data_IF_722552325639
#
_entry.id   IF_722552325639
#
_cell.length_a   1.000
_cell.length_b   1.000
_cell.length_c   1.000
_cell.angle_alpha   90.00
_cell.angle_beta   90.00
_cell.angle_gamma   90.00
#
_symmetry.space_group_name_H-M   'P 1'
#
loop_
_entity.id
_entity.type
_entity.pdbx_description
1 polymer ?
#
# COMPACT_ATOMS: atom_id res chain seq x y z
N UNK A 1 18.51 1.66 -25.80
CA UNK A 1 18.16 2.56 -26.45
C UNK A 1 16.54 3.09 -25.28
N UNK A 2 16.60 4.11 -24.88
CA UNK A 2 16.00 4.36 -24.09
C UNK A 2 14.63 5.58 -24.03
N UNK A 3 13.04 5.15 -23.95
CA UNK A 3 11.68 5.52 -23.85
C UNK A 3 12.21 7.21 -23.76
N UNK A 4 12.12 7.39 -22.64
CA UNK A 4 13.13 8.99 -22.71
C UNK A 4 13.36 9.87 -24.11
N UNK A 5 14.19 9.60 -24.64
CA UNK A 5 14.87 9.95 -25.94
C UNK A 5 13.88 10.20 -26.90
N UNK A 6 13.43 8.78 -27.36
CA UNK A 6 11.92 8.78 -28.32
C UNK A 6 11.07 10.02 -28.31
N UNK A 7 10.53 10.18 -26.48
CA UNK A 7 9.49 11.17 -26.06
C UNK A 7 10.05 12.68 -26.32
N UNK A 8 11.38 12.84 -25.96
CA UNK A 8 11.76 14.24 -26.51
C UNK A 8 11.80 14.43 -27.68
N UNK A 9 12.47 13.95 -28.75
CA UNK A 9 12.23 13.86 -30.31
C UNK A 9 11.01 14.38 -30.58
N UNK A 10 9.93 13.13 -30.42
CA UNK A 10 8.15 13.57 -30.54
C UNK A 10 7.98 14.83 -30.02
N UNK A 11 8.24 15.35 -28.60
CA UNK A 11 7.96 16.54 -28.41
C UNK A 11 8.42 17.95 -29.28
N UNK A 12 9.64 17.83 -29.41
CA UNK A 12 10.54 18.63 -30.51
C UNK A 12 9.60 18.74 -31.80
N UNK A 13 9.25 18.06 -32.18
CA UNK A 13 8.39 17.40 -33.35
C UNK A 13 7.32 18.10 -33.35
N UNK A 14 6.63 18.19 -32.49
CA UNK A 14 5.06 18.94 -31.99
C UNK A 14 5.04 19.95 -31.60
N UNK A 15 5.98 20.55 -31.24
CA UNK A 15 5.95 22.01 -31.11
C UNK A 15 6.74 22.77 -32.43
N UNK A 16 7.42 22.17 -32.96
CA UNK A 16 7.92 22.33 -34.41
C UNK A 16 7.09 23.07 -35.18
N UNK A 17 6.02 21.66 -35.56
CA UNK A 17 5.29 21.83 -36.33
C UNK A 17 3.74 22.52 -35.84
N UNK A 18 3.47 22.64 -34.59
CA UNK A 18 2.66 23.66 -33.99
C UNK A 18 3.28 25.09 -34.54
N UNK A 19 4.56 25.73 -34.77
CA UNK A 19 4.84 26.76 -34.60
C UNK A 19 4.65 27.36 -36.16
N UNK A 20 5.05 26.03 -37.15
CA UNK A 20 4.99 26.20 -38.49
C UNK A 20 3.41 26.52 -38.48
N UNK A 21 2.64 26.25 -38.13
CA UNK A 21 0.74 26.34 -38.13
C UNK A 21 0.61 27.95 -37.65
N UNK A 22 1.22 27.96 -36.60
CA UNK A 22 0.58 29.50 -36.52
C UNK A 22 1.52 30.30 -37.02
N UNK A 23 2.85 29.96 -37.72
CA UNK A 23 3.23 31.15 -39.32
C UNK A 23 2.52 31.16 -40.45
N UNK A 24 1.57 30.08 -40.78
CA UNK A 24 1.15 30.26 -41.83
C UNK A 24 -0.51 30.09 -41.43
N UNK A 25 -0.73 30.80 -40.46
CA UNK A 25 -2.59 30.81 -39.67
C UNK A 25 -3.19 30.38 -39.93
N UNK A 26 -2.67 28.98 -39.58
CA UNK A 26 -3.96 27.86 -39.91
C UNK A 26 -3.88 27.55 -38.08
N UNK A 27 -5.49 27.30 -37.73
CA UNK A 27 -5.18 27.79 -36.51
C UNK A 27 -5.79 26.47 -36.13
N UNK A 28 -6.63 25.73 -36.78
CA UNK A 28 -6.85 24.09 -36.74
C UNK A 28 -5.61 23.36 -36.73
N UNK A 29 -4.99 23.25 -37.51
CA UNK A 29 -3.63 22.43 -37.48
C UNK A 29 -2.51 23.07 -35.82
N UNK A 30 -2.30 24.67 -35.64
CA UNK A 30 -2.20 24.89 -33.96
C UNK A 30 -2.79 24.04 -33.61
N UNK A 31 -3.86 24.43 -33.17
CA UNK A 31 -4.88 23.66 -31.74
C UNK A 31 -4.85 22.11 -32.01
N UNK A 32 -4.73 21.44 -32.98
CA UNK A 32 -4.37 20.09 -33.14
C UNK A 32 -2.54 19.77 -32.55
N UNK A 33 -2.09 20.38 -32.98
CA UNK A 33 -0.75 20.15 -32.17
C UNK A 33 -0.59 20.56 -30.77
N UNK A 34 -1.19 21.08 -30.32
CA UNK A 34 -1.55 21.65 -28.86
C UNK A 34 -1.76 21.23 -28.47
N UNK A 35 -3.33 20.36 -28.69
CA UNK A 35 -3.72 18.99 -27.88
C UNK A 35 -3.12 17.54 -28.08
N UNK A 36 -2.16 17.33 -29.16
CA UNK A 36 -1.14 16.36 -28.87
C UNK A 36 0.02 17.07 -28.05
N UNK A 37 0.11 17.62 -27.89
CA UNK A 37 1.37 18.01 -26.74
C UNK A 37 0.82 17.61 -25.75
N UNK A 38 -0.89 18.75 -24.99
CA UNK A 38 -1.16 18.19 -23.81
C UNK A 38 -1.33 16.90 -23.05
N UNK A 39 -1.61 15.93 -24.78
CA UNK A 39 -1.99 14.89 -24.30
C UNK A 39 -0.64 14.19 -24.28
N UNK A 40 0.22 14.14 -24.80
CA UNK A 40 1.49 13.24 -24.25
C UNK A 40 1.90 13.87 -23.32
N UNK A 41 2.23 14.87 -22.59
CA UNK A 41 2.19 15.35 -21.51
C UNK A 41 1.49 14.83 -20.10
N UNK A 42 0.14 14.84 -20.63
CA UNK A 42 -0.88 14.10 -19.35
C UNK A 42 -0.34 12.38 -19.50
N UNK A 43 -0.18 11.73 -21.22
CA UNK A 43 0.27 10.68 -20.59
C UNK A 43 1.63 9.72 -19.62
N UNK A 44 2.37 10.60 -19.74
CA UNK A 44 3.52 10.19 -19.13
C UNK A 44 3.42 10.90 -17.55
N UNK A 45 2.80 12.15 -17.10
CA UNK A 45 2.01 11.70 -15.62
C UNK A 45 1.20 10.88 -15.13
N UNK A 46 0.43 10.40 -16.22
CA UNK A 46 -0.61 9.00 -15.49
C UNK A 46 0.02 7.87 -15.36
N UNK A 47 1.46 7.84 -16.31
CA UNK A 47 2.25 6.44 -16.55
C UNK A 47 3.14 6.44 -14.99
N UNK A 48 3.88 8.24 -14.43
CA UNK A 48 4.32 7.64 -13.61
C UNK A 48 3.73 7.58 -12.19
N UNK A 49 2.74 8.31 -12.19
CA UNK A 49 1.72 8.24 -11.00
C UNK A 49 1.28 6.46 -10.90
N UNK A 50 0.88 5.90 -12.12
CA UNK A 50 0.81 4.90 -12.27
C UNK A 50 2.13 3.60 -11.52
N UNK A 51 3.29 3.83 -11.86
CA UNK A 51 4.39 3.29 -11.43
C UNK A 51 4.61 2.96 -9.76
N UNK A 52 4.00 4.40 -9.37
CA UNK A 52 3.97 4.75 -7.60
C UNK A 52 2.99 4.16 -7.21
N UNK A 53 1.86 4.36 -8.12
CA UNK A 53 0.89 3.02 -7.36
C UNK A 53 1.54 1.64 -7.07
N UNK A 54 2.07 1.00 -8.10
CA UNK A 54 2.03 -0.15 -8.02
C UNK A 54 3.70 -0.31 -6.64
N UNK A 55 4.57 0.24 -6.63
CA UNK A 55 5.25 0.73 -6.05
C UNK A 55 5.10 0.32 -4.13
N UNK A 56 3.61 1.20 -4.47
CA UNK A 56 3.29 1.64 -2.90
C UNK A 56 2.36 0.39 -2.91
N UNK A 57 1.68 -0.40 -3.44
CA UNK A 57 1.41 -1.88 -3.41
C UNK A 57 1.88 -2.85 -3.04
N UNK A 58 3.50 -3.13 -3.31
CA UNK A 58 4.22 -3.67 -3.41
C UNK A 58 4.76 -3.87 -2.20
N UNK A 59 5.33 -2.75 -1.95
CA UNK A 59 5.41 -2.03 -0.42
C UNK A 59 4.56 -2.71 0.65
N UNK A 60 3.11 -2.65 0.26
CA UNK A 60 2.16 -2.81 1.38
C UNK A 60 1.95 -4.41 1.42
N UNK A 61 1.85 -4.90 0.57
CA UNK A 61 2.22 -6.52 0.22
C UNK A 61 3.30 -7.05 0.96
N UNK A 62 4.40 -6.57 1.45
CA UNK A 62 5.36 -7.09 2.92
C UNK A 62 4.72 -7.09 4.42
N UNK A 63 3.96 -6.40 3.97
CA UNK A 63 2.94 -6.69 5.35
C UNK A 63 2.82 -7.85 5.67
N UNK A 64 3.13 -8.40 7.16
CA UNK A 64 2.47 -9.75 7.37
C UNK A 64 0.62 -9.68 7.38
N UNK A 65 0.33 -10.93 7.01
CA UNK A 65 -1.03 -11.18 6.74
C UNK A 65 -2.05 -11.37 7.69
N UNK A 66 -3.03 -10.71 7.87
CA UNK A 66 -3.65 -10.88 9.34
C UNK A 66 -4.22 -12.53 9.38
N UNK A 67 -4.32 -12.99 10.76
CA UNK A 67 -4.69 -14.39 11.11
C UNK A 67 -6.24 -14.82 10.12
N UNK A 68 -6.43 -15.69 9.06
CA UNK A 68 -7.22 -16.34 8.59
C UNK A 68 -8.13 -15.19 7.50
N UNK A 69 -7.25 -14.49 6.36
CA UNK A 69 -7.91 -14.26 5.27
C UNK A 69 -7.57 -14.26 4.05
N UNK A 70 -7.48 -14.74 3.05
CA UNK A 70 -6.64 -15.06 1.70
C UNK A 70 -5.70 -13.76 1.12
N UNK A 71 -5.04 -13.96 0.98
CA UNK A 71 -4.43 -12.53 0.00
C UNK A 71 -5.21 -12.01 -1.08
N UNK A 72 -6.00 -10.81 -0.76
CA UNK A 72 -6.20 -10.37 -2.49
C UNK A 72 -6.34 -8.60 -2.31
N UNK A 73 -5.11 -8.36 -2.66
CA UNK A 73 -5.00 -6.63 -2.58
C UNK A 73 -4.75 -5.53 -2.32
N UNK A 74 -4.40 -4.12 -2.66
CA UNK A 74 -4.51 -3.04 -2.08
C UNK A 74 -5.14 -2.65 -0.42
N UNK A 75 -6.25 -3.52 -0.84
CA UNK A 75 -7.39 -2.91 0.26
C UNK A 75 -7.46 -3.63 1.39
N UNK A 76 -6.68 -5.02 1.28
CA UNK A 76 -6.13 -5.83 2.19
C UNK A 76 -5.16 -5.34 3.13
N UNK A 77 -4.10 -4.44 2.50
CA UNK A 77 -3.00 -3.70 3.17
C UNK A 77 -3.57 -2.79 3.89
N UNK A 78 -4.47 -2.20 3.69
CA UNK A 78 -5.26 -0.59 4.52
C UNK A 78 -5.50 -1.34 5.77
N UNK A 79 -5.82 -2.94 5.64
CA UNK A 79 -6.64 -3.51 7.10
C UNK A 79 -5.86 -3.66 7.44
N UNK A 80 -4.60 -4.20 7.22
CA UNK A 80 -3.40 -4.70 7.66
C UNK A 80 -2.99 -3.96 8.99
N UNK A 81 -2.60 -2.30 7.94
CA UNK A 81 -2.02 -1.06 8.83
C UNK A 81 -2.94 -0.96 10.13
N UNK A 82 -4.16 -1.45 9.69
CA UNK A 82 -5.35 -0.70 10.83
C UNK A 82 -5.04 -1.87 11.87
N UNK A 83 -5.24 -3.27 11.57
CA UNK A 83 -4.87 -4.88 12.59
C UNK A 83 -3.68 -4.20 13.37
N UNK A 84 -2.33 -3.87 12.89
CA UNK A 84 -1.38 -3.56 14.01
C UNK A 84 -1.12 -2.59 14.55
N UNK A 85 -2.14 -1.56 14.27
CA UNK A 85 -2.36 0.02 15.15
C UNK A 85 -3.05 -1.03 16.29
N UNK A 86 -4.42 -1.50 16.09
CA UNK A 86 -5.25 -1.94 17.04
C UNK A 86 -4.44 -2.86 17.69
N UNK A 87 -3.61 -4.14 17.32
CA UNK A 87 -3.00 -5.03 18.05
C UNK A 87 -2.16 -4.23 18.83
N UNK A 88 -1.06 -3.09 18.34
CA UNK A 88 -0.01 -2.71 19.32
C UNK A 88 -1.02 -1.89 19.79
N UNK A 89 -1.78 -1.24 19.98
CA UNK A 89 -2.77 -0.36 21.18
C UNK A 89 -3.10 -1.51 22.42
N UNK A 90 -3.39 -2.44 21.80
CA UNK A 90 -3.72 -3.47 22.78
C UNK A 90 -3.03 -4.09 23.60
N UNK A 91 -1.88 -4.33 22.98
CA UNK A 91 -0.66 -4.89 23.95
C UNK A 91 -0.36 -3.70 24.78
N UNK A 92 0.14 -2.29 24.49
CA UNK A 92 0.08 -1.44 25.38
C UNK A 92 -0.76 -1.18 26.32
N UNK A 93 -2.24 -1.27 25.85
CA UNK A 93 -3.07 -1.48 27.47
C UNK A 93 -2.41 -2.47 28.33
N UNK A 94 -2.39 -3.61 27.48
CA UNK A 94 -2.33 -4.92 28.15
C UNK A 94 -1.04 -4.62 29.12
N UNK A 95 0.26 -3.90 28.94
CA UNK A 95 1.67 -4.01 29.43
C UNK A 95 1.33 -2.81 30.45
N UNK A 96 0.53 -1.66 30.34
CA UNK A 96 -0.10 -0.48 31.23
C UNK A 96 -0.50 -1.56 32.25
N UNK A 97 -1.88 -2.18 31.93
CA UNK A 97 -2.25 -3.15 33.55
C UNK A 97 -1.80 -3.69 34.13
N UNK A 98 -0.69 -4.71 33.36
CA UNK A 98 0.41 -5.23 33.98
C UNK A 98 1.23 -4.76 35.30
N UNK A 99 2.09 -3.15 34.75
CA UNK A 99 2.38 -2.77 35.69
C UNK A 99 2.10 -2.03 36.58
N UNK A 100 0.96 -1.59 36.83
CA UNK A 100 -0.35 -1.18 37.73
C UNK A 100 -0.70 -2.42 38.76
N UNK A 101 -0.88 -3.32 38.29
CA UNK A 101 -1.50 -4.69 39.40
C UNK A 101 0.22 -5.28 39.46
N UNK A 102 1.56 -4.46 38.89
CA UNK A 102 2.66 -4.74 39.23
C UNK A 102 3.28 -4.23 40.65
N UNK A 103 2.47 -2.74 40.54
CA UNK A 103 2.86 -2.02 41.49
C UNK A 103 2.03 -2.11 42.26
N UNK A 104 0.54 -3.03 42.35
CA UNK A 104 0.09 -2.95 43.51
C UNK A 104 0.36 -4.44 44.46
N UNK A 105 0.50 -5.34 44.07
CA UNK A 105 1.77 -6.92 44.24
C UNK A 105 2.74 -5.98 45.23
N UNK A 106 3.62 -4.93 44.74
CA UNK A 106 5.19 -4.43 45.11
C UNK A 106 4.64 -3.72 46.24
N UNK A 107 3.32 -2.68 46.38
CA UNK A 107 2.96 -2.38 47.85
C UNK A 107 2.30 -3.04 48.54
N UNK A 108 1.71 -4.28 48.25
CA UNK A 108 1.43 -5.01 49.30
C UNK A 108 2.23 -5.89 49.84
N UNK A 109 3.39 -6.05 49.45
CA UNK A 109 5.06 -6.39 49.58
C UNK A 109 5.47 -5.82 50.79
N UNK A 110 5.14 -4.35 50.81
CA UNK A 110 5.67 -3.70 51.49
C UNK A 110 4.70 -2.85 53.05
N UNK A 111 3.69 -3.91 53.30
CA UNK A 111 3.38 -3.62 54.46
C UNK A 111 3.48 -4.74 55.37
N UNK A 112 4.46 -6.15 54.60
CA UNK A 112 4.94 -6.81 55.78
C UNK A 112 6.22 -6.75 56.57
N UNK A 113 6.98 -6.83 57.31
CA UNK A 113 8.12 -6.73 57.51
C UNK A 113 8.93 -7.43 56.68
N UNK A 114 10.09 -6.24 56.36
CA UNK A 114 10.95 -6.58 55.32
C UNK A 114 12.11 -6.49 55.83
N UNK A 115 13.59 -6.53 55.52
CA UNK A 115 14.48 -6.81 55.94
C UNK A 115 15.05 -5.49 54.74
N UNK A 116 16.31 -5.49 55.13
CA UNK A 116 17.28 -3.68 54.55
C UNK A 116 17.20 -4.11 53.27
N UNK A 117 17.72 -5.38 52.69
CA UNK A 117 17.83 -5.72 51.50
C UNK A 117 16.60 -5.91 50.83
N UNK A 118 15.77 -6.70 51.00
CA UNK A 118 14.32 -6.65 50.96
C UNK A 118 13.62 -5.52 50.53
N UNK A 119 14.02 -3.96 51.13
CA UNK A 119 13.26 -2.74 51.36
C UNK A 119 14.27 -2.46 49.61
N UNK A 120 15.44 -2.42 50.21
CA UNK A 120 16.30 -1.54 48.86
C UNK A 120 15.60 -2.62 47.41
N UNK A 121 15.52 -3.97 47.48
CA UNK A 121 14.66 -4.61 46.29
C UNK A 121 13.52 -4.26 45.58
N UNK A 122 12.71 -3.73 46.54
CA UNK A 122 11.46 -3.68 46.51
C UNK A 122 11.16 -2.02 46.10
N UNK A 123 11.83 -0.96 46.51
CA UNK A 123 12.55 0.07 46.04
C UNK A 123 12.47 0.47 44.42
N UNK A 124 13.66 -0.27 44.37
CA UNK A 124 14.62 -0.76 42.32
C UNK A 124 13.27 -1.33 41.78
N UNK A 125 12.20 -2.63 42.44
CA UNK A 125 11.46 -2.27 41.45
C UNK A 125 10.33 -1.51 41.31
N UNK A 126 9.90 -0.80 42.03
CA UNK A 126 8.83 0.16 42.07
C UNK A 126 9.47 1.39 40.77
N UNK A 127 10.65 1.62 41.23
CA UNK A 127 11.37 2.87 40.03
C UNK A 127 11.32 2.09 38.69
N UNK A 128 12.16 0.85 38.36
CA UNK A 128 11.71 -0.14 37.11
C UNK A 128 10.36 -0.03 36.73
N UNK A 129 9.44 -0.39 37.17
CA UNK A 129 7.41 -0.29 37.25
C UNK A 129 7.41 1.34 36.72
N UNK A 130 8.25 2.18 37.55
CA UNK A 130 7.82 4.01 37.05
C UNK A 130 8.28 3.65 35.58
N UNK A 131 9.58 3.25 35.44
CA UNK A 131 10.40 3.68 34.14
C UNK A 131 9.88 3.03 33.23
N UNK A 132 9.11 1.72 32.85
CA UNK A 132 8.67 1.21 32.19
C UNK A 132 6.94 1.66 31.69
N UNK A 133 6.37 2.49 32.81
CA UNK A 133 5.49 3.23 32.80
C UNK A 133 5.43 4.51 31.71
N UNK A 134 6.28 5.29 32.12
CA UNK A 134 6.80 6.40 31.55
C UNK A 134 7.17 6.26 29.92
N UNK A 135 8.53 5.13 29.88
CA UNK A 135 8.67 4.39 28.60
C UNK A 135 7.01 4.72 27.66
N UNK A 136 6.14 3.58 28.32
CA UNK A 136 4.80 3.11 27.26
C UNK A 136 3.91 4.64 26.74
N UNK A 137 4.15 5.73 27.98
CA UNK A 137 3.49 6.70 26.91
C UNK A 137 4.37 7.14 26.37
N UNK A 138 5.62 7.02 25.44
CA UNK A 138 6.30 7.49 24.10
C UNK A 138 5.70 6.64 23.09
N UNK A 139 5.08 5.41 23.93
CA UNK A 139 4.80 4.26 22.68
C UNK A 139 3.01 4.87 22.45
N UNK A 140 2.46 5.41 23.24
CA UNK A 140 0.87 5.86 22.55
C UNK A 140 1.76 7.11 21.61
N UNK A 141 2.48 7.83 21.31
CA UNK A 141 2.18 8.94 20.50
C UNK A 141 3.13 7.81 19.44
N UNK A 142 3.66 6.68 19.38
CA UNK A 142 3.84 6.33 18.26
C UNK A 142 2.26 5.53 17.46
N UNK A 143 1.35 4.76 18.25
CA UNK A 143 0.00 4.61 17.96
C UNK A 143 -0.01 5.45 17.07
N UNK A 144 -0.07 6.77 17.57
CA UNK A 144 -1.69 7.86 16.84
C UNK A 144 -0.36 8.28 15.81
N UNK A 145 0.97 8.35 15.56
CA UNK A 145 1.62 8.28 14.68
C UNK A 145 1.30 7.37 13.59
N UNK A 146 1.48 6.18 13.93
CA UNK A 146 1.56 5.04 12.79
C UNK A 146 -0.62 4.92 12.37
N UNK A 147 -1.49 5.36 13.10
CA UNK A 147 -2.62 5.57 12.57
C UNK A 147 -2.96 6.94 12.00
N UNK A 148 -1.81 8.02 11.90
CA UNK A 148 -2.11 9.38 10.76
C UNK A 148 -1.62 8.45 9.45
N UNK A 149 -0.19 8.18 9.43
CA UNK A 149 0.31 7.05 8.25
C UNK A 149 -0.51 6.52 7.71
N UNK A 150 -1.38 5.77 8.42
CA UNK A 150 -2.30 4.68 7.74
C UNK A 150 -3.49 5.47 7.08
N UNK A 151 -3.81 6.54 8.01
CA UNK A 151 -4.88 7.11 6.97
C UNK A 151 -4.56 8.41 5.92
N UNK A 152 -3.03 8.35 5.85
CA UNK A 152 -2.21 9.20 4.64
C UNK A 152 -1.92 8.13 3.56
N UNK A 153 -1.72 6.77 3.98
CA UNK A 153 -1.57 5.74 2.82
C UNK A 153 -3.13 5.42 2.45
N UNK A 154 -4.18 5.34 2.97
CA UNK A 154 -5.58 4.52 2.61
C UNK A 154 -6.20 6.14 1.31
N UNK A 155 -5.50 7.40 2.14
CA UNK A 155 -6.09 8.27 0.76
C UNK A 155 -5.39 8.53 -0.30
N UNK A 156 -3.77 8.03 -0.08
CA UNK A 156 -3.37 8.12 -1.33
C UNK A 156 -4.04 6.96 -1.96
N UNK A 157 -3.93 5.68 -1.61
CA UNK A 157 -5.01 4.86 -2.38
C UNK A 157 -6.06 4.99 -2.97
N UNK A 158 -6.92 5.48 -1.97
CA UNK A 158 -8.30 6.27 -2.83
C UNK A 158 -7.95 7.26 -3.74
N UNK A 159 -7.16 7.59 -3.83
CA UNK A 159 -6.65 9.12 -4.72
C UNK A 159 -5.94 8.29 -5.92
N UNK A 160 -5.36 7.17 -6.41
CA UNK A 160 -4.69 6.30 -6.79
C UNK A 160 -5.65 5.66 -7.58
N UNK A 161 -6.79 5.39 -7.15
CA UNK A 161 -8.05 4.18 -7.38
C UNK A 161 -9.03 5.46 -8.16
N UNK A 162 -9.69 6.19 -7.41
CA UNK A 162 -10.19 7.43 -8.19
C UNK A 162 -9.70 7.88 -9.57
N UNK A 163 -8.12 7.87 -10.10
CA UNK A 163 -7.59 7.71 -11.36
C UNK A 163 -7.57 7.30 -12.29
N UNK A 164 -8.29 5.54 -11.77
CA UNK A 164 -7.62 4.39 -12.48
C UNK A 164 -6.57 3.76 -12.27
N UNK A 165 -5.60 3.94 -11.22
CA UNK A 165 -4.29 3.95 -11.01
C UNK A 165 -4.45 2.19 -10.18
N UNK A 166 -3.30 1.30 -10.35
CA UNK A 166 -3.04 1.22 -10.98
C UNK A 166 -3.69 1.16 -12.50
N UNK A 167 -3.82 1.25 -13.61
CA UNK A 167 -4.11 0.73 -14.65
C UNK A 167 -4.88 -1.05 -14.38
N UNK A 168 -6.10 -0.92 -14.73
CA UNK A 168 -6.46 -2.49 -14.47
C UNK A 168 -5.83 -3.69 -15.77
N UNK A 169 -4.87 -4.42 -15.43
CA UNK A 169 -4.48 -5.44 -16.39
C UNK A 169 -5.30 -5.83 -16.99
N UNK A 170 -6.07 -5.35 -18.04
CA UNK A 170 -6.68 -6.45 -19.02
C UNK A 170 -6.20 -8.23 -18.32
N UNK A 171 -7.10 -8.48 -18.22
CA UNK A 171 -6.92 -10.44 -17.92
C UNK A 171 -6.75 -10.86 -19.28
N UNK A 172 -5.88 -10.20 -20.15
CA UNK A 172 -4.82 -10.82 -21.23
C UNK A 172 -3.76 -11.68 -20.82
N UNK A 173 -3.90 -12.80 -20.10
CA UNK A 173 -2.82 -13.70 -19.87
C UNK A 173 -2.88 -14.08 -18.74
N UNK A 174 -4.54 -14.76 -17.98
CA UNK A 174 -4.15 -16.45 -17.61
C UNK A 174 -4.20 -17.68 -18.30
N UNK A 175 -2.59 -17.87 -18.74
CA UNK A 175 -2.04 -19.11 -19.60
C UNK A 175 -1.53 -20.15 -18.19
N UNK A 176 -2.36 -20.27 -16.93
CA UNK A 176 -2.28 -21.13 -16.42
C UNK A 176 -3.42 -22.42 -16.88
N UNK A 177 -3.14 -23.77 -16.36
CA UNK A 177 -3.82 -24.94 -16.49
C UNK A 177 -5.33 -24.88 -15.82
N UNK A 178 -5.95 -24.90 -16.41
CA UNK A 178 -7.66 -24.50 -15.98
C UNK A 178 -7.89 -25.64 -14.86
N UNK A 179 -7.97 -25.01 -13.48
CA UNK A 179 -8.37 -26.33 -12.30
C UNK A 179 -10.13 -26.20 -12.95
N UNK A 180 -10.44 -27.74 -12.95
CA UNK A 180 -11.69 -27.83 -13.31
C UNK A 180 -12.49 -27.47 -11.90
N UNK A 181 -13.77 -26.53 -12.46
CA UNK A 181 -14.66 -26.18 -11.06
C UNK A 181 -14.81 -24.52 -10.40
N UNK A 182 -13.94 -23.51 -10.99
CA UNK A 182 -14.00 -22.38 -10.41
C UNK A 182 -14.27 -21.26 -11.79
N UNK A 183 -13.77 -21.54 -13.28
CA UNK A 183 -13.72 -20.80 -13.96
C UNK A 183 -15.34 -21.47 -14.85
N UNK A 184 -15.96 -20.03 -14.99
CA UNK A 184 -17.61 -20.49 -15.56
C UNK A 184 -17.94 -20.09 -17.17
N UNK A 185 -16.48 -19.65 -17.82
CA UNK A 185 -16.52 -18.83 -19.29
C UNK A 185 -15.11 -19.68 -19.55
N UNK A 186 -14.61 -21.21 -19.50
CA UNK A 186 -13.81 -21.00 -20.50
C UNK A 186 -14.23 -21.82 -21.90
N UNK A 187 -13.60 -21.27 -22.81
CA UNK A 187 -13.95 -21.94 -24.38
C UNK A 187 -13.65 -23.40 -24.25
N UNK A 188 -14.25 -24.42 -24.42
CA UNK A 188 -13.87 -26.03 -24.18
C UNK A 188 -12.99 -25.71 -25.22
N UNK A 189 -11.78 -26.76 -24.52
CA UNK A 189 -10.90 -27.79 -25.57
C UNK A 189 -11.89 -28.54 -26.64
N UNK A 190 -12.78 -28.40 -27.12
CA UNK A 190 -13.26 -29.03 -27.81
C UNK A 190 -13.34 -28.30 -29.31
N UNK A 191 -13.42 -27.20 -29.17
CA UNK A 191 -13.66 -25.91 -30.29
C UNK A 191 -12.34 -25.59 -30.86
N UNK A 192 -11.36 -26.52 -30.21
CA UNK A 192 -9.84 -26.86 -30.52
C UNK A 192 -9.71 -28.18 -31.85
N UNK A 193 -10.59 -29.26 -31.21
CA UNK A 193 -10.43 -30.14 -31.82
C UNK A 193 -11.38 -29.91 -33.75
N UNK A 194 -12.36 -29.03 -32.89
CA UNK A 194 -13.26 -28.91 -34.39
C UNK A 194 -12.88 -28.02 -35.76
N UNK A 195 -11.52 -26.92 -34.50
CA UNK A 195 -11.30 -26.23 -35.91
C UNK A 195 -9.91 -27.45 -36.50
N UNK A 196 -9.32 -28.07 -36.22
CA UNK A 196 -8.65 -29.02 -36.68
C UNK A 196 -8.91 -29.91 -37.60
N UNK A 197 -10.38 -30.29 -37.34
CA UNK A 197 -11.41 -31.01 -38.34
C UNK A 197 -11.52 -30.24 -39.75
N UNK A 198 -11.67 -28.97 -39.57
CA UNK A 198 -12.14 -28.27 -40.66
C UNK A 198 -10.59 -28.05 -41.62
N UNK A 199 -9.77 -28.02 -40.89
CA UNK A 199 -8.28 -27.85 -41.64
C UNK A 199 -8.11 -29.35 -42.70
N UNK A 200 -8.18 -29.96 -42.44
CA UNK A 200 -8.47 -31.37 -43.57
C UNK A 200 -6.64 -31.78 -43.06
N UNK A 201 -6.82 -32.33 -41.48
CA UNK A 201 -5.46 -33.26 -41.56
C UNK A 201 -6.04 -34.29 -40.70
#
# INVERSE_FOLDING_TARGET
>A
MSTPDIDRTRLASLLHDALEALERGDEDGWRKQVDALANARARTLVTGLGRLARELSVALDTLPPPPGEGSHGLDDACARLDHVVEMTEQATHRTLDLIDDSRALVARLKEGPLDHTQTDTVESLRENLREMALAQSHQDLGGQIIRRVAGIVRGVHEGFGALGLPPKEDDARGNGPAVAGLDRNTVGQSDADDLLSNLGL
#
